data_IF_435953557512
#
_entry.id   IF_435953557512
#
_cell.length_a   1.000
_cell.length_b   1.000
_cell.length_c   1.000
_cell.angle_alpha   90.00
_cell.angle_beta   90.00
_cell.angle_gamma   90.00
#
_symmetry.space_group_name_H-M   'P 1'
#
loop_
_entity.id
_entity.type
_entity.pdbx_description
1 polymer ?
#
# COMPACT_ATOMS: atom_id res chain seq x y z
N UNK A 1 -5.10 21.47 -28.42
CA UNK A 1 -4.19 20.91 -27.80
C UNK A 1 -4.22 19.38 -27.20
N UNK A 2 -3.79 18.05 -27.58
CA UNK A 2 -3.76 17.24 -27.34
C UNK A 2 -3.72 16.91 -25.67
N UNK A 3 -4.19 16.48 -24.56
CA UNK A 3 -3.84 16.32 -23.59
C UNK A 3 -3.04 15.42 -23.50
N UNK A 4 -1.59 15.56 -23.05
CA UNK A 4 -0.70 14.06 -22.74
C UNK A 4 -1.75 12.97 -21.92
N UNK A 5 -1.98 12.33 -22.63
CA UNK A 5 -2.39 11.19 -21.66
C UNK A 5 -1.27 10.74 -20.56
N UNK A 6 -0.82 10.96 -19.61
CA UNK A 6 -0.04 10.81 -18.81
C UNK A 6 -0.37 8.79 -18.26
N UNK A 7 0.48 8.29 -18.86
CA UNK A 7 0.64 7.45 -18.95
C UNK A 7 0.66 6.68 -17.19
N UNK A 8 0.03 5.95 -16.32
CA UNK A 8 -0.35 5.73 -15.17
C UNK A 8 1.15 4.83 -14.59
N UNK A 9 1.53 5.05 -13.56
CA UNK A 9 2.24 4.51 -12.76
C UNK A 9 2.22 2.75 -12.57
N UNK A 10 0.91 2.48 -11.81
CA UNK A 10 0.39 0.74 -12.28
C UNK A 10 -0.94 1.54 -13.21
N UNK A 11 -1.49 0.04 -13.80
CA UNK A 11 -1.83 -0.51 -14.45
C UNK A 11 -2.88 -1.38 -14.33
N UNK A 12 -3.61 -1.83 -13.94
CA UNK A 12 -4.09 -2.90 -13.36
C UNK A 12 -5.63 -3.06 -14.66
N UNK A 13 -5.35 -4.27 -15.22
CA UNK A 13 -6.69 -4.22 -16.16
C UNK A 13 -7.45 -5.95 -16.07
N UNK A 14 -8.03 -6.37 -15.96
CA UNK A 14 -9.15 -7.64 -15.68
C UNK A 14 -8.42 -8.46 -15.33
N UNK A 15 -7.91 -8.15 -14.15
CA UNK A 15 -7.22 -9.36 -13.12
C UNK A 15 -7.89 -10.36 -12.53
N UNK A 16 -7.52 -11.41 -12.96
CA UNK A 16 -7.87 -12.71 -11.46
C UNK A 16 -7.21 -13.00 -10.87
N UNK A 17 -7.07 -13.01 -9.67
CA UNK A 17 -6.26 -13.86 -8.67
C UNK A 17 -7.22 -14.43 -7.89
N UNK A 18 -6.11 -15.36 -6.78
CA UNK A 18 -6.92 -16.07 -5.33
C UNK A 18 -5.46 -17.43 -4.58
N UNK A 19 -6.66 -17.80 -3.61
CA UNK A 19 -5.76 -18.71 -3.44
C UNK A 19 -6.10 -20.44 -3.62
N UNK A 20 -5.24 -20.86 -4.28
CA UNK A 20 -5.01 -22.24 -5.10
C UNK A 20 -6.23 -22.04 -6.14
N UNK A 21 -7.49 -22.92 -6.16
CA UNK A 21 -8.36 -23.23 -6.96
C UNK A 21 -9.46 -22.05 -6.63
N UNK A 22 -9.42 -21.23 -5.45
CA UNK A 22 -9.95 -20.45 -4.95
C UNK A 22 -10.16 -18.90 -5.60
N UNK A 23 -10.62 -18.71 -6.48
CA UNK A 23 -11.00 -17.06 -7.25
C UNK A 23 -11.20 -16.01 -6.36
N UNK A 24 -10.35 -15.31 -6.16
CA UNK A 24 -11.17 -13.98 -5.25
C UNK A 24 -11.22 -12.96 -5.33
N UNK A 25 -10.23 -13.00 -6.44
CA UNK A 25 -10.55 -10.93 -7.67
C UNK A 25 -11.27 -11.51 -9.13
N UNK A 26 -12.05 -10.65 -9.23
CA UNK A 26 -12.98 -11.04 -10.75
C UNK A 26 -12.84 -10.00 -11.38
N UNK A 27 -11.52 -10.22 -12.51
CA UNK A 27 -11.30 -8.80 -13.77
C UNK A 27 -11.35 -7.33 -13.10
N UNK A 28 -10.34 -7.23 -11.63
CA UNK A 28 -9.83 -5.63 -11.37
C UNK A 28 -9.17 -4.65 -12.18
N UNK A 29 -10.14 -3.80 -12.20
CA UNK A 29 -9.64 -2.87 -13.28
C UNK A 29 -8.64 -1.32 -12.44
N UNK A 30 -8.22 -1.02 -12.08
CA UNK A 30 -7.13 0.29 -11.17
C UNK A 30 -5.89 0.15 -11.56
N UNK A 31 -5.74 1.44 -11.58
CA UNK A 31 -4.83 2.73 -11.82
C UNK A 31 -4.13 3.40 -10.83
N UNK A 32 -2.88 3.44 -10.76
CA UNK A 32 -2.75 4.80 -9.81
C UNK A 32 -1.18 5.31 -10.91
N UNK A 33 -1.49 6.66 -10.91
CA UNK A 33 -0.36 7.71 -11.37
C UNK A 33 0.52 8.07 -10.31
N UNK A 34 1.73 8.79 -10.89
CA UNK A 34 2.91 9.13 -10.15
C UNK A 34 2.81 10.29 -9.24
N UNK A 35 2.86 9.67 -8.42
CA UNK A 35 2.47 10.45 -6.76
C UNK A 35 1.14 11.10 -6.47
N UNK A 36 0.03 10.13 -6.86
CA UNK A 36 -1.43 9.92 -6.81
C UNK A 36 -1.17 9.13 -5.29
N UNK A 37 -1.90 9.62 -4.00
CA UNK A 37 -2.53 9.00 -3.06
C UNK A 37 -3.73 7.89 -3.56
N UNK A 38 -4.06 6.62 -4.00
CA UNK A 38 -5.27 5.47 -4.06
C UNK A 38 -5.52 5.54 -2.89
N UNK A 39 -7.18 5.43 -2.22
CA UNK A 39 -7.49 4.60 -0.97
C UNK A 39 -8.25 3.33 -1.86
N UNK A 40 -8.07 2.23 -1.31
CA UNK A 40 -8.43 1.45 -1.35
C UNK A 40 -10.09 0.72 -0.42
N UNK A 41 -10.36 0.72 -0.70
CA UNK A 41 -11.66 0.76 0.66
C UNK A 41 -12.36 -0.86 0.21
N UNK A 42 -13.36 -1.21 1.10
CA UNK A 42 -14.48 -2.44 1.01
C UNK A 42 -14.06 -3.39 2.28
N UNK A 43 -14.62 -3.80 2.70
CA UNK A 43 -15.34 -4.64 4.01
C UNK A 43 -14.26 -5.80 4.25
N UNK A 44 -14.20 -6.50 5.57
CA UNK A 44 -13.38 -7.69 5.63
C UNK A 44 -13.51 -8.63 4.84
N UNK A 45 -12.62 -9.40 3.69
CA UNK A 45 -12.58 -10.34 3.00
C UNK A 45 -13.20 -9.68 1.88
N UNK A 46 -13.40 -8.72 1.12
CA UNK A 46 -13.22 -8.08 -0.37
C UNK A 46 -12.20 -8.53 -0.87
N UNK A 47 -11.09 -8.67 -0.71
CA UNK A 47 -9.90 -9.15 -1.53
C UNK A 47 -8.94 -7.87 -1.24
N UNK A 48 -9.18 -7.05 -0.74
CA UNK A 48 -8.24 -5.62 -0.73
C UNK A 48 -6.89 -6.58 -0.32
N UNK A 49 -6.46 -7.26 0.82
CA UNK A 49 -5.08 -7.71 0.91
C UNK A 49 -4.43 -8.89 -0.22
N UNK A 50 -5.76 -9.40 -0.92
CA UNK A 50 -5.50 -10.17 -1.70
C UNK A 50 -5.09 -9.91 -3.48
N UNK A 51 -5.44 -8.52 -3.27
CA UNK A 51 -5.18 -7.95 -4.50
C UNK A 51 -4.00 -7.34 -4.01
N UNK A 52 -3.39 -6.56 -3.33
CA UNK A 52 -1.88 -6.08 -3.04
C UNK A 52 -0.68 -7.35 -3.08
N UNK A 53 -1.27 -8.48 -2.71
CA UNK A 53 -0.65 -9.81 -2.84
C UNK A 53 -0.05 -10.06 -4.07
N UNK A 54 -1.35 -9.88 -5.19
CA UNK A 54 -1.41 -10.65 -6.24
C UNK A 54 -0.54 -9.70 -7.22
N UNK A 55 -0.02 -7.69 -6.81
CA UNK A 55 0.38 -6.83 -7.59
C UNK A 55 2.03 -6.88 -6.85
N UNK A 56 1.84 -7.44 -5.94
CA UNK A 56 3.82 -7.87 -5.37
C UNK A 56 4.17 -9.07 -5.52
N UNK A 57 3.61 -10.27 -6.56
CA UNK A 57 4.23 -11.41 -6.89
C UNK A 57 4.15 -12.69 -5.50
N UNK A 58 3.31 -12.13 -4.19
CA UNK A 58 2.98 -13.26 -3.41
C UNK A 58 1.93 -13.79 -3.91
N UNK A 59 1.01 -13.68 -4.55
CA UNK A 59 -0.11 -14.41 -4.80
C UNK A 59 0.19 -14.71 -6.44
N UNK A 60 -0.18 -15.73 -7.06
CA UNK A 60 -0.55 -15.57 -8.76
C UNK A 60 -1.32 -14.88 -9.39
N UNK A 61 -1.10 -14.02 -10.24
CA UNK A 61 -2.07 -13.07 -10.99
C UNK A 61 -2.47 -15.06 -12.28
N UNK A 62 -3.82 -15.39 -12.10
CA UNK A 62 -4.35 -15.64 -13.42
C UNK A 62 -4.66 -15.40 -14.63
N UNK A 63 -5.31 -14.56 -14.84
CA UNK A 63 -5.80 -13.88 -15.81
C UNK A 63 -5.78 -11.96 -15.24
N UNK A 64 -5.47 -11.69 -16.96
CA UNK A 64 -5.42 -9.93 -16.86
C UNK A 64 -3.77 -9.82 -16.74
N UNK A 65 -3.76 -8.25 -17.34
CA UNK A 65 -2.29 -7.18 -16.81
C UNK A 65 -2.17 -6.77 -15.71
N UNK A 66 -1.33 -6.76 -14.98
CA UNK A 66 -0.29 -5.78 -14.19
C UNK A 66 0.69 -4.92 -14.89
N UNK A 67 0.72 -3.80 -15.85
CA UNK A 67 1.78 -3.04 -15.61
C UNK A 67 2.01 -2.07 -14.94
N UNK A 68 3.81 -2.21 -14.61
CA UNK A 68 4.50 -0.92 -13.19
C UNK A 68 5.55 -0.32 -14.52
N UNK A 69 5.06 1.03 -14.48
CA UNK A 69 6.41 1.99 -15.52
C UNK A 69 6.19 1.50 -16.34
N UNK A 70 5.18 1.01 -17.58
CA UNK A 70 5.16 0.53 -19.29
C UNK A 70 6.00 -0.97 -19.27
N UNK A 71 6.21 -1.58 -17.87
CA UNK A 71 6.20 -2.67 -17.90
C UNK A 71 5.34 -4.00 -17.02
N UNK A 72 5.32 -5.12 -17.86
CA UNK A 72 4.68 -6.15 -17.15
C UNK A 72 5.36 -6.88 -16.20
N UNK A 73 4.44 -6.75 -15.33
CA UNK A 73 4.96 -7.46 -13.70
C UNK A 73 3.72 -8.45 -13.18
N UNK A 74 3.03 -8.90 -14.40
CA UNK A 74 1.96 -10.03 -13.67
C UNK A 74 2.72 -11.31 -13.52
N UNK A 75 2.85 -12.10 -12.53
CA UNK A 75 3.89 -12.98 -11.95
C UNK A 75 5.00 -12.81 -11.67
N UNK A 76 5.47 -11.53 -11.62
CA UNK A 76 7.11 -11.14 -11.00
C UNK A 76 7.15 -11.37 -9.99
N UNK A 77 8.79 -12.18 -9.21
CA UNK A 77 8.78 -12.45 -8.01
C UNK A 77 9.00 -11.10 -6.93
N UNK A 78 8.23 -11.16 -5.60
CA UNK A 78 8.28 -9.65 -4.68
C UNK A 78 9.60 -9.07 -5.04
N UNK A 79 10.65 -9.76 -4.90
CA UNK A 79 12.15 -9.05 -5.25
C UNK A 79 11.86 -8.78 -6.31
N UNK A 80 11.83 -9.02 -7.57
CA UNK A 80 11.54 -8.25 -8.83
C UNK A 80 10.33 -7.05 -8.70
N UNK A 81 9.50 -7.15 -8.11
CA UNK A 81 8.52 -6.07 -7.79
C UNK A 81 9.14 -5.04 -7.25
N UNK A 82 10.19 -5.34 -6.02
CA UNK A 82 10.57 -4.26 -5.41
C UNK A 82 11.56 -3.91 -5.93
N UNK A 83 12.70 -4.45 -6.96
CA UNK A 83 13.36 -4.04 -7.81
C UNK A 83 12.95 -2.89 -8.75
N UNK A 84 11.80 -2.75 -9.05
CA UNK A 84 11.26 -2.11 -10.02
C UNK A 84 10.64 -0.61 -9.12
N UNK A 85 10.34 -0.69 -8.02
CA UNK A 85 10.06 0.32 -7.23
C UNK A 85 8.64 0.33 -6.82
N UNK A 86 8.15 -0.89 -6.72
CA UNK A 86 6.75 -1.40 -6.23
C UNK A 86 7.31 -1.77 -4.82
N UNK A 87 6.81 -1.65 -3.53
CA UNK A 87 6.88 -2.05 -2.29
C UNK A 87 5.94 -2.14 -1.35
N UNK A 88 5.42 -4.00 -0.84
CA UNK A 88 4.27 -4.03 -0.13
C UNK A 88 4.64 -3.83 0.94
N UNK A 89 3.89 -2.95 1.90
CA UNK A 89 4.01 -3.21 3.75
C UNK A 89 3.15 -3.82 3.80
N UNK A 90 2.95 -4.76 4.29
CA UNK A 90 2.03 -6.01 4.72
C UNK A 90 1.50 -5.96 5.84
N UNK A 91 0.13 -6.26 6.32
CA UNK A 91 -0.71 -5.77 7.58
C UNK A 91 0.20 -6.75 8.56
N UNK A 92 -0.18 -6.12 9.90
CA UNK A 92 1.17 -6.89 11.26
C UNK A 92 2.41 -6.19 11.24
N UNK A 93 2.69 -5.94 12.63
CA UNK A 93 4.10 -6.22 12.88
C UNK A 93 4.98 -6.82 12.45
N UNK A 94 5.89 -6.66 11.31
CA UNK A 94 6.58 -7.16 10.78
C UNK A 94 8.14 -7.18 10.38
N UNK A 95 8.53 -7.03 12.21
CA UNK A 95 9.76 -6.58 12.48
C UNK A 95 10.69 -7.86 13.03
N UNK A 96 11.75 -8.14 12.86
CA UNK A 96 12.75 -9.11 13.85
C UNK A 96 12.91 -8.66 15.05
N UNK A 97 11.75 -8.93 15.88
CA UNK A 97 12.27 -8.53 17.52
C UNK A 97 13.45 -8.44 18.09
N UNK A 98 14.78 -9.55 17.97
CA UNK A 98 15.85 -10.21 18.38
C UNK A 98 16.83 -8.79 17.63
N UNK A 99 17.19 -8.23 16.39
CA UNK A 99 17.39 -7.29 15.85
C UNK A 99 17.22 -6.07 16.14
N UNK A 100 18.42 -5.41 16.22
CA UNK A 100 18.24 -3.58 16.64
C UNK A 100 17.14 -3.09 15.51
N UNK A 101 16.69 -1.63 15.37
CA UNK A 101 15.71 -0.67 14.99
C UNK A 101 16.58 -1.02 13.53
N UNK A 102 18.41 0.17 13.62
CA UNK A 102 19.12 -0.42 12.62
C UNK A 102 19.40 -1.34 11.76
N UNK A 103 19.16 -2.80 12.49
CA UNK A 103 19.80 -4.25 11.65
C UNK A 103 18.03 -4.21 10.56
N UNK A 104 17.13 -3.74 11.65
CA UNK A 104 15.81 -4.10 11.06
C UNK A 104 15.52 -3.29 9.21
N UNK A 105 16.35 -2.34 9.48
CA UNK A 105 16.51 -1.27 8.20
C UNK A 105 17.40 -1.86 7.31
N UNK A 106 18.57 -1.89 7.49
CA UNK A 106 19.45 -2.53 6.50
C UNK A 106 19.07 -4.09 6.16
N UNK A 107 18.60 -4.96 7.47
CA UNK A 107 18.16 -6.17 6.71
C UNK A 107 17.29 -6.22 5.31
N UNK A 108 16.24 -4.53 5.31
CA UNK A 108 15.01 -4.69 4.26
C UNK A 108 15.93 -3.78 2.81
N UNK A 109 17.35 -3.31 3.15
CA UNK A 109 18.29 -2.79 2.52
C UNK A 109 19.26 -3.94 1.57
N UNK A 110 18.87 -4.87 2.28
CA UNK A 110 20.08 -6.33 1.91
C UNK A 110 20.80 -6.32 0.88
N UNK A 111 19.64 -6.35 -0.26
CA UNK A 111 20.26 -6.34 -2.09
C UNK A 111 20.34 -5.04 -2.35
N UNK A 112 20.35 -4.05 -2.22
CA UNK A 112 20.69 -2.56 -2.36
C UNK A 112 22.35 -2.25 -2.37
N UNK A 113 22.38 -1.60 -3.31
CA UNK A 113 24.58 -0.97 -2.87
C UNK A 113 24.57 -0.16 -1.73
N UNK A 114 25.76 -1.30 -1.34
CA UNK A 114 26.58 -1.07 0.04
C UNK A 114 26.59 0.36 -0.07
N UNK A 115 27.08 1.34 -0.79
CA UNK A 115 27.37 2.70 -0.55
C UNK A 115 26.04 3.64 -0.23
N UNK A 116 24.88 3.22 -1.01
CA UNK A 116 23.71 3.95 -0.71
C UNK A 116 22.87 3.75 0.49
N UNK A 117 23.19 2.45 1.44
CA UNK A 117 22.86 2.13 2.72
C UNK A 117 22.34 3.26 3.72
N UNK A 118 23.40 3.55 3.97
CA UNK A 118 23.76 4.80 5.19
C UNK A 118 22.54 5.85 4.44
N UNK A 119 23.08 6.60 3.57
CA UNK A 119 21.91 7.74 3.06
C UNK A 119 20.56 7.37 3.13
N UNK A 120 19.90 6.20 2.53
CA UNK A 120 18.89 5.98 2.46
C UNK A 120 18.08 5.23 4.39
N UNK A 121 19.47 4.57 5.07
CA UNK A 121 18.79 4.28 6.52
C UNK A 121 18.80 5.68 6.68
N UNK A 122 19.33 7.07 7.11
CA UNK A 122 19.08 8.16 7.55
C UNK A 122 17.60 8.56 7.32
N UNK A 123 17.49 8.80 5.87
CA UNK A 123 16.31 9.02 5.42
C UNK A 123 14.89 8.52 5.70
N UNK A 124 14.99 6.99 5.93
CA UNK A 124 13.95 6.16 6.09
C UNK A 124 14.02 6.76 7.77
N UNK A 125 14.52 6.81 8.53
CA UNK A 125 14.53 7.43 10.04
C UNK A 125 14.18 8.23 10.07
N UNK A 126 14.59 9.47 9.26
CA UNK A 126 13.69 10.78 9.38
C UNK A 126 12.39 11.24 8.94
N UNK A 127 11.97 9.44 8.61
CA UNK A 127 10.27 9.71 8.43
C UNK A 127 9.35 9.49 10.40
N UNK A 128 10.03 8.93 11.11
CA UNK A 128 9.95 8.56 12.14
C UNK A 128 11.18 8.66 13.16
N UNK A 129 10.72 10.08 13.31
CA UNK A 129 12.14 10.35 14.69
C UNK A 129 11.79 9.67 16.01
N UNK A 130 10.04 8.91 16.23
CA UNK A 130 10.60 8.06 17.77
C UNK A 130 11.29 6.56 17.51
N UNK A 131 11.57 5.87 16.14
CA UNK A 131 12.36 5.14 16.36
C UNK A 131 13.57 5.72 15.94
N UNK A 132 14.14 6.81 15.50
CA UNK A 132 15.64 7.21 15.07
C UNK A 132 16.10 7.22 16.32
N UNK A 133 15.29 7.92 17.70
CA UNK A 133 15.84 8.02 18.75
C UNK A 133 16.25 6.79 19.44
N UNK A 134 15.98 5.40 19.32
CA UNK A 134 15.72 4.27 19.47
C UNK A 134 16.40 3.12 18.74
N UNK A 135 17.50 3.83 17.45
CA UNK A 135 18.21 3.26 16.55
C UNK A 135 18.78 2.14 17.09
N UNK A 136 19.19 1.73 17.91
CA UNK A 136 19.82 0.69 18.57
C UNK A 136 18.81 -0.38 19.73
N UNK A 137 17.68 0.22 19.89
CA UNK A 137 17.19 -1.01 20.98
C UNK A 137 16.71 -2.16 19.41
N UNK A 138 16.48 -2.98 20.30
CA UNK A 138 15.85 -4.27 19.86
C UNK A 138 14.24 -3.74 19.27
N UNK A 139 13.93 -4.29 18.30
CA UNK A 139 12.41 -4.42 17.26
C UNK A 139 11.58 -4.61 18.35
N UNK A 140 11.78 -5.57 19.31
CA UNK A 140 10.61 -6.00 20.77
C UNK A 140 11.20 -5.29 21.49
N UNK A 141 11.84 -4.49 21.91
CA UNK A 141 11.29 -3.72 23.21
C UNK A 141 10.52 -2.37 22.66
N UNK A 142 10.40 -1.91 21.24
CA UNK A 142 9.40 -0.65 20.62
C UNK A 142 7.76 -1.53 21.45
N UNK A 143 7.28 -0.28 21.42
CA UNK A 143 5.57 -0.06 21.40
C UNK A 143 5.12 -1.18 20.17
N UNK A 144 3.80 -1.23 20.35
CA UNK A 144 3.07 -1.62 18.77
C UNK A 144 2.99 -1.01 17.64
N UNK A 145 2.80 1.09 18.43
CA UNK A 145 2.98 1.79 16.86
C UNK A 145 4.37 1.98 16.82
N UNK A 146 5.32 2.11 17.46
CA UNK A 146 7.00 1.80 17.09
C UNK A 146 7.59 0.67 16.21
N UNK A 147 6.70 -0.46 16.10
CA UNK A 147 7.02 -1.29 15.57
C UNK A 147 6.53 -1.20 14.14
N UNK A 148 5.41 -0.64 14.31
CA UNK A 148 4.85 -0.36 13.04
C UNK A 148 5.03 0.82 12.41
N UNK A 149 5.55 1.80 12.54
CA UNK A 149 6.72 2.75 12.17
C UNK A 149 7.47 2.09 11.77
N UNK A 150 8.48 0.92 12.16
CA UNK A 150 9.87 0.24 11.75
C UNK A 150 9.56 -0.37 10.51
N UNK A 151 8.13 -0.74 10.74
CA UNK A 151 7.55 -2.04 9.84
C UNK A 151 7.47 -0.87 8.34
N UNK A 152 7.11 0.40 8.14
CA UNK A 152 6.99 0.86 7.18
C UNK A 152 7.95 1.66 6.73
N UNK A 153 8.73 2.02 7.91
CA UNK A 153 10.33 2.73 7.22
C UNK A 153 11.02 1.06 6.60
N UNK A 154 10.81 0.40 7.18
CA UNK A 154 11.30 -1.00 5.99
C UNK A 154 11.21 -0.78 4.82
N UNK A 155 9.89 -0.02 4.29
CA UNK A 155 9.45 0.10 2.95
C UNK A 155 10.05 1.11 2.14
N UNK A 156 10.05 1.67 2.99
CA UNK A 156 11.04 3.49 2.94
C UNK A 156 12.39 3.60 2.45
N UNK A 157 12.91 2.56 2.86
CA UNK A 157 14.59 2.50 2.85
C UNK A 157 14.59 2.08 1.36
N UNK A 158 13.70 1.30 0.65
CA UNK A 158 14.11 1.06 -0.66
C UNK A 158 13.49 2.31 -1.53
N UNK A 159 13.22 3.16 -0.91
CA UNK A 159 12.75 4.77 -2.24
C UNK A 159 11.47 4.06 -3.28
N UNK A 160 10.99 4.03 -2.71
CA UNK A 160 9.44 3.33 -3.79
C UNK A 160 9.01 4.09 -4.33
N UNK A 161 8.53 3.76 -5.67
CA UNK A 161 7.97 4.70 -6.63
C UNK A 161 6.38 4.97 -6.44
N UNK A 162 6.03 3.10 -6.16
CA UNK A 162 5.01 3.13 -5.27
C UNK A 162 5.02 2.34 -4.06
N UNK A 163 4.27 3.16 -3.02
CA UNK A 163 4.44 1.84 -1.98
C UNK A 163 2.84 1.88 -1.05
N UNK A 164 2.82 0.41 -1.28
CA UNK A 164 1.14 -0.21 -1.44
C UNK A 164 1.42 -0.34 0.61
N UNK A 165 0.73 -0.23 1.11
CA UNK A 165 0.05 0.01 2.81
C UNK A 165 -0.85 -0.55 2.73
N UNK A 166 -0.80 -2.01 3.36
CA UNK A 166 -2.06 -3.06 4.14
C UNK A 166 -2.32 -2.43 5.80
N UNK A 167 -3.88 -2.06 5.54
CA UNK A 167 -4.14 -1.41 7.10
C UNK A 167 -3.05 -1.09 8.14
N UNK A 168 -1.89 0.35 7.72
CA UNK A 168 -1.30 0.85 8.04
C UNK A 168 -1.32 1.12 9.57
N UNK A 169 -2.98 1.83 10.10
CA UNK A 169 -3.53 1.98 11.05
C UNK A 169 -4.17 0.95 12.09
N UNK A 170 -4.27 -0.07 11.40
CA UNK A 170 -4.78 -1.28 12.60
C UNK A 170 -4.39 -1.26 13.82
N UNK A 171 -5.05 -1.10 14.88
CA UNK A 171 -4.58 -1.09 15.98
C UNK A 171 -3.62 -0.16 16.71
N UNK A 172 -3.55 1.10 16.05
CA UNK A 172 -2.73 2.47 16.56
C UNK A 172 -3.51 2.94 17.43
N UNK A 173 -3.28 3.90 17.95
CA UNK A 173 -3.91 5.17 18.93
C UNK A 173 -3.87 6.16 17.89
N UNK A 174 -4.96 7.41 17.83
CA UNK A 174 -5.33 7.94 16.86
C UNK A 174 -4.18 8.94 16.46
N UNK A 175 -3.19 9.51 17.26
CA UNK A 175 -1.77 10.23 17.21
C UNK A 175 -1.35 9.20 16.60
N UNK A 176 -0.81 7.83 16.39
CA UNK A 176 -0.11 7.39 15.71
C UNK A 176 -0.85 7.07 14.08
N UNK A 177 -1.63 6.91 14.29
CA UNK A 177 -2.90 7.05 12.75
C UNK A 177 -2.61 8.46 12.04
N UNK A 178 -2.81 9.54 12.76
CA UNK A 178 -2.41 10.82 12.48
C UNK A 178 -0.49 10.96 11.72
N UNK A 179 -0.09 10.73 12.52
CA UNK A 179 1.82 10.50 12.16
C UNK A 179 1.94 9.69 10.83
N UNK A 180 1.03 8.07 10.84
CA UNK A 180 1.26 7.48 9.57
C UNK A 180 0.45 8.27 8.15
N UNK A 181 -0.52 9.04 8.77
CA UNK A 181 -1.21 10.01 7.87
C UNK A 181 -0.29 11.20 6.99
N UNK A 182 0.44 12.53 7.92
CA UNK A 182 1.51 12.37 7.32
C UNK A 182 2.70 12.33 7.21
N UNK A 183 3.05 11.01 6.93
CA UNK A 183 3.95 10.24 6.25
C UNK A 183 3.46 9.84 5.14
N UNK A 184 2.74 9.47 4.91
CA UNK A 184 2.07 9.58 3.44
C UNK A 184 1.54 10.92 2.58
N UNK A 185 1.54 12.58 3.31
CA UNK A 185 1.32 13.28 2.71
C UNK A 185 2.85 13.65 2.30
N UNK A 186 3.73 13.45 2.99
CA UNK A 186 5.12 13.67 2.97
C UNK A 186 5.84 12.85 1.30
N UNK A 187 5.35 11.46 1.35
CA UNK A 187 5.76 10.99 0.50
C UNK A 187 4.80 11.43 -0.86
N UNK A 188 3.64 11.77 -0.88
CA UNK A 188 2.87 12.21 -1.75
C UNK A 188 3.94 13.62 -2.43
N UNK A 189 4.18 14.64 -1.71
CA UNK A 189 4.53 15.47 -2.10
C UNK A 189 6.34 15.59 -2.38
N UNK A 190 7.01 14.50 -2.23
CA UNK A 190 8.00 13.74 -2.79
C UNK A 190 7.76 13.15 -3.87
N UNK A 191 7.03 12.87 -4.82
CA UNK A 191 6.01 12.46 -5.89
C UNK A 191 6.15 10.68 -5.63
N UNK A 192 6.13 10.13 -4.52
CA UNK A 192 6.00 8.87 -4.13
C UNK A 192 4.32 8.26 -4.65
N UNK A 193 4.38 7.52 -4.90
CA UNK A 193 2.59 7.02 -4.94
C UNK A 193 2.70 6.10 -4.27
N UNK A 194 1.25 6.63 -3.61
CA UNK A 194 0.70 5.31 -2.32
C UNK A 194 -0.97 4.94 -2.94
N UNK A 195 -0.61 3.54 -2.63
CA UNK A 195 -1.94 2.78 -2.34
C UNK A 195 -2.03 2.13 -1.36
N UNK A 196 -2.99 2.97 -0.41
CA UNK A 196 -3.36 2.59 0.63
C UNK A 196 -4.58 1.90 1.09
N UNK A 197 -4.63 0.79 2.15
CA UNK A 197 -6.05 -0.08 1.89
C UNK A 197 -5.70 0.05 3.51
N UNK A 198 -7.16 0.45 3.37
CA UNK A 198 -7.95 0.86 5.35
C UNK A 198 -9.01 0.90 5.45
N UNK A 199 -9.38 0.29 6.81
CA UNK A 199 -10.83 0.45 7.12
C UNK A 199 -11.61 1.68 7.79
N UNK A 200 -10.53 2.47 8.03
CA UNK A 200 -11.19 4.09 8.65
C UNK A 200 -11.03 5.19 7.31
N UNK A 201 -12.60 4.95 7.08
CA UNK A 201 -12.98 5.41 5.89
C UNK A 201 -12.69 6.84 6.03
N UNK A 202 -12.94 7.80 7.05
CA UNK A 202 -12.39 9.40 7.00
C UNK A 202 -11.09 9.83 6.65
N UNK A 203 -10.36 8.60 7.60
CA UNK A 203 -8.87 8.66 7.45
C UNK A 203 -8.08 8.79 5.87
N UNK A 204 -8.69 7.46 5.39
CA UNK A 204 -8.07 7.05 3.84
C UNK A 204 -8.63 8.11 2.88
N UNK A 205 -9.93 8.91 2.84
CA UNK A 205 -10.72 9.70 2.04
C UNK A 205 -9.69 11.22 2.50
N UNK A 206 -9.33 11.22 3.77
CA UNK A 206 -8.12 12.81 3.97
C UNK A 206 -7.26 12.46 3.51
N UNK A 207 -7.04 11.11 3.15
CA UNK A 207 -5.04 11.37 2.65
C UNK A 207 -5.30 11.29 1.24
N UNK A 208 -6.23 10.56 0.79
CA UNK A 208 -6.19 10.06 -0.76
C UNK A 208 -6.94 11.18 -1.67
N UNK A 209 -6.27 11.05 -2.98
CA UNK A 209 -6.59 11.97 -4.31
C UNK A 209 -7.82 11.23 -4.70
N UNK A 210 -7.83 9.77 -4.58
CA UNK A 210 -9.14 8.87 -5.23
C UNK A 210 -9.36 7.60 -4.41
N UNK A 211 -10.13 7.14 -4.79
CA UNK A 211 -10.72 5.87 -4.02
C UNK A 211 -11.58 4.94 -4.66
N UNK A 212 -10.89 3.81 -4.43
CA UNK A 212 -11.59 2.32 -5.32
C UNK A 212 -12.44 1.99 -4.32
N UNK A 213 -13.81 1.29 -4.38
CA UNK A 213 -14.55 0.63 -3.42
C UNK A 213 -14.36 -0.88 -4.03
N UNK A 214 -13.99 -1.84 -2.78
CA UNK A 214 -13.73 -2.90 -3.38
C UNK A 214 -14.82 -4.18 -2.41
N UNK A 215 -15.53 -4.93 -3.67
CA UNK A 215 -16.61 -5.49 -2.78
C UNK A 215 -17.14 -7.08 -3.70
N UNK A 216 -16.98 -8.24 -2.38
CA UNK A 216 -16.88 -9.96 -3.23
C UNK A 216 -16.13 -9.95 -4.77
N UNK A 217 -14.48 -9.19 -4.72
CA UNK A 217 -13.54 -9.41 -5.50
C UNK A 217 -13.93 -8.73 -6.54
N UNK A 218 -14.22 -7.79 -7.19
CA UNK A 218 -15.09 -6.58 -8.04
C UNK A 218 -14.95 -5.11 -7.02
N UNK A 219 -14.06 -4.33 -8.03
CA UNK A 219 -14.27 -2.72 -7.85
C UNK A 219 -15.82 -2.58 -8.29
N UNK A 220 -16.37 -1.61 -7.22
CA UNK A 220 -17.98 -1.65 -7.50
C UNK A 220 -17.80 0.02 -7.72
N UNK A 221 -16.90 1.02 -7.51
CA UNK A 221 -16.63 2.27 -7.28
C UNK A 221 -15.61 2.84 -7.66
N UNK A 222 -15.46 3.68 -8.62
CA UNK A 222 -14.00 4.40 -8.42
C UNK A 222 -14.35 5.99 -8.73
N UNK A 223 -14.01 7.24 -7.65
CA UNK A 223 -14.19 8.46 -7.59
C UNK A 223 -13.24 9.23 -6.91
N UNK A 224 -12.97 10.34 -7.38
CA UNK A 224 -12.11 11.02 -6.65
C UNK A 224 -12.40 11.69 -5.51
N UNK A 225 -11.86 11.62 -4.28
CA UNK A 225 -11.94 12.31 -3.19
C UNK A 225 -12.64 13.76 -2.98
N UNK A 226 -12.25 14.52 -3.71
CA UNK A 226 -13.41 15.84 -4.07
C UNK A 226 -14.77 15.75 -4.03
N UNK A 227 -15.29 14.22 -4.48
CA UNK A 227 -16.97 14.11 -5.13
C UNK A 227 -17.87 14.91 -3.47
N UNK A 228 -18.69 15.39 -3.90
CA UNK A 228 -19.27 16.30 -2.91
C UNK A 228 -20.56 14.89 -2.20
N UNK A 229 -21.11 13.98 -3.40
CA UNK A 229 -21.83 12.84 -3.37
C UNK A 229 -21.13 11.45 -2.80
N UNK A 230 -19.48 11.45 -3.03
CA UNK A 230 -18.58 10.25 -2.14
C UNK A 230 -19.20 9.64 -1.23
N UNK A 231 -20.08 9.92 -0.17
CA UNK A 231 -20.17 9.13 1.06
C UNK A 231 -21.56 8.21 0.59
N UNK A 232 -22.33 9.37 -0.38
CA UNK A 232 -23.61 8.56 0.10
C UNK A 232 -23.31 7.24 -1.04
N UNK A 233 -22.60 7.49 -2.45
CA UNK A 233 -22.21 6.59 -3.16
C UNK A 233 -21.28 5.44 -2.69
N UNK A 234 -20.53 5.94 -1.68
CA UNK A 234 -20.18 4.47 -0.78
C UNK A 234 -21.01 3.44 -0.35
N UNK A 235 -22.12 4.32 0.59
CA UNK A 235 -22.79 3.57 1.57
C UNK A 235 -24.12 2.44 0.65
N UNK A 236 -24.29 3.08 -1.11
CA UNK A 236 -24.98 2.41 -1.56
C UNK A 236 -23.93 1.20 -2.36
N UNK A 237 -23.01 1.30 -2.63
CA UNK A 237 -22.01 0.79 -3.69
C UNK A 237 -21.82 -0.88 -2.15
N UNK A 238 -21.53 -0.25 -1.27
CA UNK A 238 -21.50 -1.67 0.04
C UNK A 238 -22.79 -1.95 0.58
N UNK A 239 -24.18 -1.15 0.38
CA UNK A 239 -25.18 -1.86 0.58
C UNK A 239 -26.32 -2.31 -0.50
N UNK A 240 -26.00 -2.18 -1.76
CA UNK A 240 -26.52 -2.53 -2.59
C UNK A 240 -26.41 -4.10 -3.17
N UNK A 241 -25.22 -4.41 -2.41
CA UNK A 241 -25.25 -5.82 -2.49
C UNK A 241 -25.69 -6.85 -2.09
N UNK A 242 -25.87 -6.51 -0.56
CA UNK A 242 -26.53 -7.01 0.43
C UNK A 242 -28.24 -8.09 0.28
N UNK A 243 -28.75 -6.89 -0.57
CA UNK A 243 -30.35 -6.99 -1.21
C UNK A 243 -30.26 -8.09 -2.54
N UNK A 244 -29.13 -8.99 -2.91
CA UNK A 244 -29.39 -9.40 -4.26
C UNK A 244 -29.05 -11.00 -3.75
N UNK A 245 -28.97 -11.08 -2.54
CA UNK A 245 -29.10 -12.74 -2.15
C UNK A 245 -30.22 -12.97 -1.73
N UNK A 246 -31.61 -13.02 -2.21
CA UNK A 246 -32.59 -13.63 -1.67
C UNK A 246 -33.11 -14.55 -2.78
#
# INVERSE_FOLDING_TARGET
MPTSVVEPLLAVARLESGHGKIRVLHGIDLHVSAGEVVALLGPNGAGKTTLLRALSGLLPVNSGYVLFGGRDIANATPRQTAREGLVHVIEGHRVFTQLSVTDNLLLAAYDLPRGDRAARLEQALSFFPEIAEKRHERGGALSGGQQQMLTVAQGLIRRPRLLMLDEPSAGLSPVLVDRVLDVIARLRGNGTAVLLVEQLLEKALAAADRVYALAQGHIVLEAATSEADLPQRLERAYLGRERSVG
#
